data_IF_842163146811
#
_entry.id   IF_842163146811
#
_cell.length_a   1.000
_cell.length_b   1.000
_cell.length_c   1.000
_cell.angle_alpha   90.00
_cell.angle_beta   90.00
_cell.angle_gamma   90.00
#
_symmetry.space_group_name_H-M   'P 1'
#
loop_
_entity.id
_entity.type
_entity.pdbx_description
1 polymer ?
#
# COMPACT_ATOMS: atom_id res chain seq x y z
N UNK A 1 15.62 -11.40 12.99
CA UNK A 1 14.56 -10.01 13.11
C UNK A 1 13.11 -10.49 12.44
N UNK A 2 12.83 -9.49 13.55
CA UNK A 2 10.84 -10.16 12.88
C UNK A 2 10.71 -8.94 11.72
N UNK A 3 10.16 -8.87 10.59
CA UNK A 3 9.18 -8.03 9.86
C UNK A 3 8.45 -7.09 10.66
N UNK A 4 8.91 -5.79 10.44
CA UNK A 4 7.77 -4.79 10.85
C UNK A 4 7.01 -3.98 9.77
N UNK A 5 5.66 -4.83 9.91
CA UNK A 5 4.95 -4.64 8.56
C UNK A 5 4.51 -2.89 8.29
N UNK A 6 4.35 -2.20 9.82
CA UNK A 6 3.81 -0.69 9.81
C UNK A 6 5.00 0.22 9.13
N UNK A 7 6.53 -0.09 9.72
CA UNK A 7 7.67 0.38 9.26
C UNK A 7 8.09 0.06 7.99
N UNK A 8 7.66 -0.85 7.23
CA UNK A 8 7.89 -0.91 5.63
C UNK A 8 6.67 -0.43 5.03
N UNK A 9 5.70 0.00 5.45
CA UNK A 9 4.46 0.89 4.67
C UNK A 9 5.06 2.06 4.59
N UNK A 10 5.78 2.87 6.03
CA UNK A 10 5.99 4.38 5.98
C UNK A 10 7.41 4.05 5.23
N UNK A 11 7.86 3.46 5.19
CA UNK A 11 9.54 3.77 4.43
C UNK A 11 8.84 3.71 2.67
N UNK A 12 7.91 2.31 2.44
CA UNK A 12 7.67 2.57 1.53
C UNK A 12 6.61 3.67 0.60
N UNK A 13 5.92 4.72 1.55
CA UNK A 13 5.54 6.19 1.77
C UNK A 13 6.34 7.14 1.32
N UNK A 14 7.96 7.25 1.89
CA UNK A 14 8.84 8.22 2.17
C UNK A 14 9.41 7.71 0.91
N UNK A 15 9.59 6.32 0.41
CA UNK A 15 10.06 6.29 -1.27
C UNK A 15 8.92 6.76 -2.78
N UNK A 16 7.94 7.11 -2.03
CA UNK A 16 6.70 7.27 -3.53
C UNK A 16 6.14 6.05 -3.80
N UNK A 17 6.40 4.97 -2.99
CA UNK A 17 6.04 3.71 -3.10
C UNK A 17 4.57 3.69 -2.41
N UNK A 18 3.62 3.33 -3.13
CA UNK A 18 2.29 3.25 -2.00
C UNK A 18 1.56 1.70 -2.06
N UNK A 19 1.05 1.31 -0.91
CA UNK A 19 1.24 0.16 -0.94
C UNK A 19 -0.83 0.04 -0.62
N UNK A 20 -1.51 -0.44 -0.70
CA UNK A 20 -2.80 -0.90 -0.89
C UNK A 20 -3.10 -2.26 -0.86
N UNK A 21 -4.74 -2.58 0.05
CA UNK A 21 -5.08 -3.75 -0.39
C UNK A 21 -6.55 -3.43 -0.95
N UNK A 22 -6.99 -4.80 -2.00
CA UNK A 22 -8.27 -4.60 -2.35
C UNK A 22 -8.70 -6.31 -1.99
N UNK A 23 -9.84 -6.60 -1.67
CA UNK A 23 -10.23 -7.68 -0.66
C UNK A 23 -8.21 -8.29 -0.06
N UNK A 24 -8.31 -9.66 -0.23
CA UNK A 24 -7.19 -10.12 -0.40
C UNK A 24 -6.02 -10.20 -1.50
N UNK A 25 -5.98 -9.15 -2.29
CA UNK A 25 -5.04 -9.20 -2.67
C UNK A 25 -3.86 -7.78 -3.25
N UNK A 26 -3.01 -7.43 -2.98
CA UNK A 26 -2.30 -6.56 -2.52
C UNK A 26 -1.47 -5.67 -4.14
N UNK A 27 -2.03 -4.17 -3.49
CA UNK A 27 -1.58 -3.37 -5.04
C UNK A 27 -0.59 -2.55 -4.78
N UNK A 28 -0.07 -1.88 -5.83
CA UNK A 28 1.09 -1.09 -5.15
C UNK A 28 1.09 0.23 -6.67
N UNK A 29 1.49 0.93 -6.45
CA UNK A 29 1.53 2.16 -7.25
C UNK A 29 2.76 2.84 -7.44
N UNK A 30 3.65 3.12 -8.26
CA UNK A 30 4.78 4.43 -7.97
C UNK A 30 4.24 5.48 -8.38
N UNK A 31 2.87 5.90 -8.52
CA UNK A 31 2.55 7.19 -9.27
C UNK A 31 3.21 7.68 -10.31
N UNK A 32 3.67 6.63 -11.08
CA UNK A 32 4.58 7.67 -12.32
C UNK A 32 5.86 7.96 -12.41
N UNK A 33 6.82 7.71 -10.98
CA UNK A 33 8.01 7.39 -10.10
C UNK A 33 8.96 6.76 -10.66
N UNK A 34 10.37 6.56 -11.64
CA UNK A 34 11.04 5.61 -11.37
C UNK A 34 11.33 5.42 -9.78
N UNK A 35 10.82 4.13 -9.52
CA UNK A 35 11.85 4.08 -7.79
C UNK A 35 12.57 3.01 -7.61
N UNK A 36 14.28 3.70 -7.63
CA UNK A 36 15.35 2.63 -7.51
C UNK A 36 15.09 1.89 -6.73
N UNK A 37 15.39 0.33 -6.79
CA UNK A 37 14.85 -0.93 -6.25
C UNK A 37 13.61 -1.40 -5.87
N UNK A 38 12.89 -0.66 -6.66
CA UNK A 38 11.00 -1.29 -6.73
C UNK A 38 11.21 -2.63 -6.71
N UNK A 39 11.99 -3.04 -7.47
CA UNK A 39 12.04 -4.47 -7.47
C UNK A 39 12.09 -5.64 -5.85
N UNK A 40 12.95 -4.64 -5.35
CA UNK A 40 12.94 -5.17 -3.74
C UNK A 40 12.10 -4.98 -2.89
N UNK A 41 11.69 -4.00 -3.22
CA UNK A 41 10.01 -3.49 -2.38
C UNK A 41 8.82 -4.56 -2.69
N UNK A 42 8.63 -5.31 -4.05
CA UNK A 42 7.66 -5.73 -4.47
C UNK A 42 8.12 -7.30 -4.22
N UNK A 43 9.55 -7.72 -4.00
CA UNK A 43 9.65 -8.82 -3.20
C UNK A 43 9.75 -8.61 -1.94
N UNK A 44 9.78 -7.66 -1.12
CA UNK A 44 9.41 -8.08 -0.12
C UNK A 44 8.02 -7.79 0.42
N UNK A 45 7.10 -7.47 -0.09
CA UNK A 45 5.55 -7.28 -0.33
C UNK A 45 5.02 -8.64 -0.34
N UNK A 46 5.23 -9.51 -1.57
CA UNK A 46 5.82 -10.63 -1.91
C UNK A 46 5.55 -11.77 -0.74
N UNK A 47 7.01 -11.31 -0.23
CA UNK A 47 7.15 -12.40 1.26
C UNK A 47 6.23 -12.17 2.36
N UNK A 48 6.24 -10.98 2.14
CA UNK A 48 5.47 -10.06 3.90
C UNK A 48 3.54 -10.08 3.37
N UNK A 49 3.18 -10.53 2.26
CA UNK A 49 1.67 -9.97 2.24
C UNK A 49 0.69 -10.37 3.41
N UNK A 50 0.85 -11.48 3.73
CA UNK A 50 -0.02 -11.68 4.78
C UNK A 50 0.41 -10.94 6.38
N UNK A 51 0.99 -10.63 6.47
CA UNK A 51 1.70 -9.78 7.34
C UNK A 51 0.66 -8.10 6.85
N UNK A 52 1.40 -7.73 5.87
CA UNK A 52 0.70 -6.33 5.37
C UNK A 52 -0.34 -5.95 5.22
N UNK A 53 -1.50 -7.16 4.14
CA UNK A 53 -2.83 -7.06 4.52
C UNK A 53 -3.35 -6.69 5.77
N UNK A 54 -3.23 -6.72 7.13
CA UNK A 54 -3.64 -6.64 8.29
C UNK A 54 -3.42 -5.10 8.21
N UNK A 55 -2.59 -4.89 8.02
CA UNK A 55 -2.28 -3.00 8.03
C UNK A 55 -2.47 -1.91 6.97
N UNK A 56 -2.34 -2.77 6.00
CA UNK A 56 -3.00 -2.21 4.50
C UNK A 56 -4.15 -1.39 4.38
N UNK A 57 -3.75 -0.27 3.82
CA UNK A 57 -5.48 0.44 3.78
C UNK A 57 -5.85 0.03 2.57
N UNK A 58 -7.45 -0.04 2.79
CA UNK A 58 -8.64 -1.07 1.94
C UNK A 58 -8.53 0.19 0.82
N UNK A 59 -8.64 -0.23 -0.16
CA UNK A 59 -8.45 0.41 -1.37
C UNK A 59 -10.11 0.31 -1.76
N UNK A 60 -11.01 0.87 -1.09
CA UNK A 60 -12.39 1.55 -1.92
C UNK A 60 -12.13 2.05 -3.24
N UNK A 61 -13.07 2.04 -3.96
CA UNK A 61 -13.10 2.83 -5.38
C UNK A 61 -13.32 4.25 -5.08
N UNK A 62 -13.28 5.29 -5.34
CA UNK A 62 -13.46 6.47 -5.59
C UNK A 62 -14.66 6.10 -4.39
N UNK A 63 -15.32 7.05 -3.16
CA UNK A 63 -16.44 7.36 -2.82
C UNK A 63 -17.26 8.30 -3.47
N UNK A 64 -17.99 8.35 -4.46
CA UNK A 64 -18.83 9.11 -4.52
C UNK A 64 -19.17 9.84 -3.15
N UNK A 65 -18.91 10.40 -2.86
CA UNK A 65 -19.90 11.50 -1.99
C UNK A 65 -20.81 12.54 -2.65
N UNK A 66 -21.81 12.44 -2.44
CA UNK A 66 -22.85 13.19 -3.16
C UNK A 66 -22.07 14.60 -2.26
N UNK A 67 -22.48 15.24 -3.14
CA UNK A 67 -22.10 16.77 -2.16
C UNK A 67 -22.95 17.42 -1.11
N UNK A 68 -23.77 17.20 -0.63
CA UNK A 68 -25.29 17.02 -0.08
C UNK A 68 -25.42 16.72 1.19
N UNK A 69 -24.17 15.63 1.58
CA UNK A 69 -24.29 14.66 2.77
C UNK A 69 -22.95 15.60 3.80
N UNK A 70 -23.32 17.13 4.27
CA UNK A 70 -22.05 17.61 5.27
C UNK A 70 -23.20 18.03 6.55
N UNK A 71 -23.69 16.84 7.34
CA UNK A 71 -23.96 16.68 8.97
C UNK A 71 -23.58 18.45 9.31
#
# INVERSE_FOLDING_TARGET
MRFDAKYFIDRCHDAGFTITRMGNRVHYTTNGKPIAGAALFVDAVRKHKRQLIKHLPERTGPKQLDLFEQD
#
